data_IF_753272786235
#
_entry.id   IF_753272786235
#
_cell.length_a   1.000
_cell.length_b   1.000
_cell.length_c   1.000
_cell.angle_alpha   90.00
_cell.angle_beta   90.00
_cell.angle_gamma   90.00
#
_symmetry.space_group_name_H-M   'P 1'
#
loop_
_entity.id
_entity.type
_entity.pdbx_description
1 polymer ?
#
# COMPACT_ATOMS: atom_id res chain seq x y z
N UNK A 1 -0.17 6.83 -10.82
CA UNK A 1 -0.49 5.13 -9.55
C UNK A 1 -2.12 5.53 -8.91
N UNK A 2 -2.20 6.27 -8.70
CA UNK A 2 -3.92 6.44 -8.25
C UNK A 2 -4.86 5.47 -8.90
N UNK A 3 -4.77 5.41 -10.21
CA UNK A 3 -5.72 4.76 -10.89
C UNK A 3 -5.89 2.98 -10.88
N UNK A 4 -4.43 3.10 -10.73
CA UNK A 4 -3.73 1.77 -10.92
C UNK A 4 -4.35 0.84 -9.27
N UNK A 5 -3.67 1.63 -8.04
CA UNK A 5 -4.42 1.47 -6.56
C UNK A 5 -5.99 1.41 -6.78
N UNK A 6 -6.82 2.39 -7.19
CA UNK A 6 -7.84 2.35 -7.06
C UNK A 6 -8.77 1.38 -7.99
N UNK A 7 -7.96 0.69 -9.24
CA UNK A 7 -8.49 -0.54 -10.00
C UNK A 7 -8.45 -1.72 -8.63
N UNK A 8 -7.37 -1.98 -8.05
CA UNK A 8 -7.50 -3.09 -7.23
C UNK A 8 -8.26 -3.19 -6.21
N UNK A 9 -8.27 -1.94 -5.39
CA UNK A 9 -9.44 -1.25 -4.30
C UNK A 9 -10.93 -1.87 -4.79
N UNK A 10 -11.09 -0.95 -6.19
CA UNK A 10 -12.43 -1.93 -6.79
C UNK A 10 -12.44 -2.96 -6.88
N UNK A 11 -11.23 -4.12 -7.19
CA UNK A 11 -11.95 -5.35 -7.45
C UNK A 11 -11.58 -6.47 -6.46
N UNK A 12 -11.53 -5.40 -4.95
CA UNK A 12 -10.85 -5.77 -3.89
C UNK A 12 -10.01 -6.66 -3.64
N UNK A 13 -9.18 -6.57 -4.71
CA UNK A 13 -7.85 -7.39 -4.29
C UNK A 13 -6.56 -6.72 -3.59
N UNK A 14 -7.70 -7.36 -2.00
CA UNK A 14 -5.78 -7.15 -1.31
C UNK A 14 -4.50 -7.73 -1.20
N UNK A 15 -4.02 -9.01 -1.94
CA UNK A 15 -2.77 -9.86 -2.15
C UNK A 15 -2.80 -8.83 -2.92
N UNK A 16 -2.99 -8.02 -4.83
CA UNK A 16 -2.70 -7.49 -5.43
C UNK A 16 -1.74 -6.28 -4.62
N UNK A 17 -2.62 -5.59 -3.57
CA UNK A 17 -2.04 -4.28 -3.48
C UNK A 17 -0.64 -4.80 -2.38
N UNK A 18 -0.61 -5.94 -1.46
CA UNK A 18 0.16 -6.40 -0.44
C UNK A 18 1.48 -6.82 -1.45
N UNK A 19 1.41 -6.93 -2.53
CA UNK A 19 2.50 -7.51 -3.39
C UNK A 19 2.86 -6.40 -3.78
N UNK A 20 2.30 -5.45 -4.41
CA UNK A 20 2.53 -4.05 -4.69
C UNK A 20 3.30 -3.28 -4.30
N UNK A 21 3.03 -3.14 -2.41
CA UNK A 21 3.59 -2.68 -1.66
C UNK A 21 4.84 -3.13 -1.26
N UNK A 22 5.32 -4.64 -0.75
CA UNK A 22 6.57 -5.05 -0.79
C UNK A 22 7.37 -5.02 -1.94
N UNK A 23 6.94 -4.52 -3.58
CA UNK A 23 7.70 -4.51 -4.49
C UNK A 23 8.45 -3.10 -4.27
N UNK A 24 7.54 -1.94 -4.01
CA UNK A 24 7.74 -0.53 -3.82
C UNK A 24 8.55 -0.61 -2.62
N UNK A 25 8.36 -0.76 -1.34
CA UNK A 25 9.18 -0.73 -0.16
C UNK A 25 10.27 -1.19 -0.70
N UNK A 26 10.41 -2.67 -1.57
CA UNK A 26 11.98 -2.85 -1.70
C UNK A 26 12.82 -2.11 -2.68
N UNK A 27 11.94 -1.41 -3.66
CA UNK A 27 12.52 -0.07 -4.65
C UNK A 27 13.16 0.66 -3.74
N UNK A 28 12.48 1.34 -2.68
CA UNK A 28 12.61 2.34 -1.44
C UNK A 28 13.59 2.12 -0.81
N UNK A 29 14.04 1.16 -0.38
CA UNK A 29 15.30 0.56 0.24
C UNK A 29 16.55 0.39 -0.32
N UNK A 30 16.27 0.02 -1.94
CA UNK A 30 17.49 -0.27 -2.95
C UNK A 30 18.09 1.22 -2.95
N UNK A 31 16.79 1.83 -3.31
CA UNK A 31 17.32 3.74 -3.80
C UNK A 31 17.86 4.55 -2.37
N UNK A 32 17.26 3.99 -1.43
CA UNK A 32 18.39 4.29 0.22
C UNK A 32 19.61 3.99 0.32
N UNK A 33 19.48 2.62 -0.19
CA UNK A 33 21.55 1.90 -0.35
C UNK A 33 22.09 2.78 -1.25
N UNK A 34 22.30 2.86 -1.97
CA UNK A 34 22.94 3.46 -3.32
C UNK A 34 23.48 4.84 -3.17
N UNK A 35 24.77 5.27 -3.08
CA UNK A 35 25.77 5.80 -2.37
C UNK A 35 26.35 6.48 -3.88
N UNK A 36 26.47 7.43 -3.73
CA UNK A 36 26.56 8.14 -5.58
C UNK A 36 26.05 8.94 -6.51
N UNK A 37 24.75 8.95 -6.44
CA UNK A 37 23.88 9.21 -7.09
C UNK A 37 23.05 10.51 -6.09
N UNK A 38 22.30 11.42 -6.45
CA UNK A 38 21.39 12.20 -5.49
C UNK A 38 20.37 11.45 -5.38
N UNK A 39 19.27 10.31 -4.92
CA UNK A 39 18.18 9.84 -5.17
C UNK A 39 16.84 10.41 -4.64
N UNK A 40 17.08 11.86 -4.35
CA UNK A 40 16.09 11.85 -3.34
C UNK A 40 14.70 12.37 -4.55
N UNK A 41 14.26 12.47 -5.53
CA UNK A 41 13.14 12.83 -6.03
C UNK A 41 12.87 11.07 -6.50
N UNK A 42 13.87 9.94 -6.78
CA UNK A 42 13.07 8.90 -6.99
C UNK A 42 12.76 8.37 -5.93
N UNK A 43 13.16 8.91 -4.58
CA UNK A 43 12.74 8.41 -3.19
C UNK A 43 11.32 9.30 -2.92
N UNK A 44 11.51 10.15 -3.14
CA UNK A 44 9.84 11.05 -3.14
C UNK A 44 9.21 10.51 -3.78
N UNK A 45 9.31 10.15 -4.89
CA UNK A 45 8.19 10.41 -5.88
C UNK A 45 7.57 8.14 -5.30
N UNK A 46 8.83 7.26 -4.96
CA UNK A 46 8.34 5.85 -4.16
C UNK A 46 7.67 6.52 -3.12
N UNK A 47 8.02 6.94 -2.17
CA UNK A 47 7.00 7.56 -0.70
C UNK A 47 5.66 7.75 -1.60
N UNK A 48 5.26 8.64 -2.10
CA UNK A 48 4.16 8.83 -2.50
C UNK A 48 3.20 8.14 -3.16
N UNK A 49 3.67 7.01 -3.47
CA UNK A 49 3.86 5.56 -4.31
C UNK A 49 2.54 4.84 -3.07
N UNK A 50 3.71 4.82 -2.46
CA UNK A 50 3.24 4.34 -1.19
C UNK A 50 2.14 4.16 0.33
N UNK A 51 2.34 5.80 0.69
CA UNK A 51 1.11 6.07 1.06
C UNK A 51 -0.27 6.11 0.49
N UNK A 52 -0.15 6.16 -1.18
CA UNK A 52 -1.39 5.76 -2.09
C UNK A 52 -1.53 3.85 -1.63
N UNK A 53 -0.64 3.35 -1.78
CA UNK A 53 -0.99 1.72 -1.76
C UNK A 53 -1.75 1.56 -0.28
N UNK A 54 -0.76 2.33 0.69
CA UNK A 54 -1.35 1.89 2.10
C UNK A 54 -2.77 2.57 2.38
N UNK A 55 -3.26 3.80 1.98
CA UNK A 55 -4.46 4.11 1.92
C UNK A 55 -5.51 2.73 0.98
N UNK A 56 -4.92 2.64 0.05
CA UNK A 56 -6.16 1.73 -0.35
C UNK A 56 -6.07 0.36 0.26
N UNK A 57 -5.01 -0.23 0.97
CA UNK A 57 -5.13 -1.39 2.11
C UNK A 57 -6.22 -1.07 3.46
N UNK A 58 -6.07 0.16 3.64
CA UNK A 58 -7.05 0.50 4.82
C UNK A 58 -8.39 0.43 4.07
N UNK A 59 -8.74 0.93 2.74
CA UNK A 59 -10.07 0.85 2.63
C UNK A 59 -10.17 -0.43 2.41
N UNK A 60 -9.66 -1.30 2.55
CA UNK A 60 -10.04 -2.25 2.12
C UNK A 60 -9.93 -3.76 3.39
N UNK A 61 -9.30 -3.04 4.49
CA UNK A 61 -9.44 -3.59 5.85
C UNK A 61 -11.35 -3.96 6.56
N UNK A 62 -11.60 -5.21 6.24
CA UNK A 62 -12.84 -5.11 7.20
C UNK A 62 -13.02 -4.44 8.39
N UNK A 63 -14.48 -3.80 7.99
CA UNK A 63 -14.51 -3.33 10.00
C UNK A 63 -14.02 -3.93 10.86
N UNK A 64 -13.09 -3.54 11.66
CA UNK A 64 -12.93 -4.46 13.16
C UNK A 64 -14.20 -4.38 14.07
N UNK A 65 -15.43 -3.65 13.62
CA UNK A 65 -16.82 -3.27 14.67
C UNK A 65 -17.94 -4.11 14.39
N UNK A 66 -17.81 -5.43 13.58
CA UNK A 66 -19.07 -5.86 13.51
C UNK A 66 -18.32 -7.98 13.87
N UNK A 67 -18.33 -7.88 14.91
CA UNK A 67 -18.64 -8.85 16.14
C UNK A 67 -20.35 -8.56 15.96
N UNK A 68 -21.21 -9.55 15.30
CA UNK A 68 -23.01 -9.69 15.61
C UNK A 68 -22.86 -9.68 17.02
N UNK A 69 -23.92 -9.16 17.74
CA UNK A 69 -23.61 -8.98 19.04
C UNK A 69 -24.49 -10.03 19.52
N UNK A 70 -25.18 -11.22 18.61
CA UNK A 70 -26.52 -12.25 18.64
C UNK A 70 -25.63 -13.31 19.00
N UNK A 71 -24.25 -13.54 19.52
CA UNK A 71 -23.63 -14.66 19.89
C UNK A 71 -22.83 -14.61 21.48
N UNK A 72 -23.98 -13.32 22.52
CA UNK A 72 -23.52 -13.83 23.63
C UNK A 72 -25.20 -13.54 23.98
N UNK A 73 -25.37 -15.13 24.41
CA UNK A 73 -26.60 -15.90 24.87
C UNK A 73 -26.48 -17.24 25.46
#
# INVERSE_FOLDING_TARGET
MEMIVAGYVKVNNRRALADLLGQRSKVLAQLQAVSGINPQNAVQAIQEELELIEAGLEKLKPFSGSLPENERS
#
